data_IF_972610166225
#
_entry.id   IF_972610166225
#
_cell.length_a   1.000
_cell.length_b   1.000
_cell.length_c   1.000
_cell.angle_alpha   90.00
_cell.angle_beta   90.00
_cell.angle_gamma   90.00
#
_symmetry.space_group_name_H-M   'P 1'
#
loop_
_entity.id
_entity.type
_entity.pdbx_description
1 polymer ?
#
# COMPACT_ATOMS: atom_id res chain seq x y z
N UNK A 1 -59.88 14.96 -0.37
CA UNK A 1 -59.61 15.59 -1.41
C UNK A 1 -58.16 15.55 -1.56
N UNK A 2 -58.14 14.00 -2.38
CA UNK A 2 -57.19 14.56 -3.90
C UNK A 2 -55.98 15.23 -3.54
N UNK A 3 -54.93 14.67 -4.62
CA UNK A 3 -54.76 14.40 -5.75
C UNK A 3 -53.24 14.01 -5.88
N UNK A 4 -53.03 12.46 -6.32
CA UNK A 4 -52.26 12.42 -7.59
C UNK A 4 -50.61 12.45 -7.80
N UNK A 5 -50.26 11.15 -7.40
CA UNK A 5 -48.61 11.25 -8.91
C UNK A 5 -49.32 11.88 -10.50
N UNK A 6 -48.37 12.51 -11.20
CA UNK A 6 -47.41 11.12 -11.78
C UNK A 6 -45.86 10.94 -12.42
N UNK A 7 -45.51 10.29 -13.00
CA UNK A 7 -44.53 9.73 -14.20
C UNK A 7 -43.07 11.13 -14.53
N UNK A 8 -42.25 10.57 -14.66
CA UNK A 8 -41.71 9.55 -16.08
C UNK A 8 -40.30 9.05 -16.07
N UNK A 9 -40.11 7.99 -16.92
CA UNK A 9 -38.66 7.32 -17.42
C UNK A 9 -37.93 8.01 -18.24
N UNK A 10 -36.64 7.82 -18.09
CA UNK A 10 -36.03 8.31 -19.61
C UNK A 10 -35.06 6.84 -19.45
N UNK A 11 -35.23 6.27 -20.79
CA UNK A 11 -34.89 5.57 -21.73
C UNK A 11 -33.25 6.12 -22.31
N UNK A 12 -32.02 5.22 -21.97
CA UNK A 12 -31.40 4.76 -22.99
C UNK A 12 -30.29 5.68 -23.81
N UNK A 13 -29.14 5.26 -23.99
CA UNK A 13 -28.57 5.31 -24.98
C UNK A 13 -26.98 4.61 -25.36
N UNK A 14 -26.89 3.71 -25.70
CA UNK A 14 -25.90 2.90 -26.22
C UNK A 14 -24.84 3.70 -27.22
N UNK A 15 -24.01 3.74 -27.10
CA UNK A 15 -23.00 4.49 -27.91
C UNK A 15 -21.60 3.13 -28.58
N UNK A 16 -22.30 2.86 -29.74
CA UNK A 16 -21.26 2.09 -30.15
C UNK A 16 -20.51 2.78 -31.59
N UNK A 17 -19.21 2.83 -31.31
CA UNK A 17 -18.47 3.33 -32.64
C UNK A 17 -16.74 3.27 -32.49
N UNK A 18 -16.21 2.17 -32.98
CA UNK A 18 -15.89 2.12 -34.84
C UNK A 18 -14.54 2.40 -35.19
N UNK A 19 -13.57 1.82 -35.83
CA UNK A 19 -12.34 1.23 -36.13
C UNK A 19 -12.10 2.90 -37.40
N UNK A 20 -10.79 3.23 -37.41
CA UNK A 20 -9.97 3.49 -38.61
C UNK A 20 -8.65 3.94 -38.23
N UNK A 21 -7.49 2.76 -38.89
CA UNK A 21 -6.85 2.94 -39.80
C UNK A 21 -5.33 3.68 -39.88
N UNK A 22 -4.43 3.00 -39.85
CA UNK A 22 -3.16 2.84 -40.79
C UNK A 22 -2.84 4.33 -41.38
N UNK A 23 -1.78 4.17 -40.92
CA UNK A 23 -1.33 5.34 -41.77
C UNK A 23 0.40 4.91 -41.78
N UNK A 24 1.28 4.09 -42.80
CA UNK A 24 3.32 3.68 -42.78
C UNK A 24 3.92 4.93 -43.33
N UNK A 25 4.95 5.24 -42.69
CA UNK A 25 6.10 5.70 -43.41
C UNK A 25 7.14 5.07 -43.28
N UNK A 26 7.91 4.50 -44.06
CA UNK A 26 9.10 4.45 -44.57
C UNK A 26 9.85 5.74 -45.23
N UNK A 27 10.96 5.70 -44.51
CA UNK A 27 12.53 6.23 -44.28
C UNK A 27 13.55 5.26 -44.90
N UNK A 28 14.30 5.17 -45.59
CA UNK A 28 15.30 4.41 -45.84
C UNK A 28 16.89 4.50 -45.17
N UNK A 29 17.55 3.31 -45.22
CA UNK A 29 18.62 3.31 -45.46
C UNK A 29 20.02 4.25 -45.14
N UNK A 30 21.10 3.54 -44.36
CA UNK A 30 22.69 3.89 -44.52
C UNK A 30 23.34 3.19 -43.26
N UNK A 31 23.66 2.15 -43.28
CA UNK A 31 24.72 1.12 -43.53
C UNK A 31 25.75 1.67 -42.32
N UNK A 32 26.89 0.93 -41.45
CA UNK A 32 27.87 0.84 -41.69
C UNK A 32 28.25 -0.31 -40.12
N UNK A 33 29.13 -1.21 -40.54
CA UNK A 33 29.65 -2.81 -40.35
C UNK A 33 30.07 -2.17 -38.54
N UNK A 34 29.61 -3.26 -38.07
CA UNK A 34 30.42 -3.40 -36.51
C UNK A 34 30.72 -5.21 -35.97
N UNK A 35 31.65 -5.50 -36.73
CA UNK A 35 31.53 -7.31 -36.32
C UNK A 35 32.15 -7.51 -34.74
N UNK A 36 31.29 -8.25 -33.94
CA UNK A 36 31.35 -8.51 -32.77
C UNK A 36 30.79 -9.83 -32.14
N UNK A 37 31.50 -11.00 -32.26
CA UNK A 37 31.25 -12.26 -31.57
C UNK A 37 29.68 -12.77 -31.24
N UNK A 38 29.68 -14.05 -31.46
CA UNK A 38 29.03 -14.68 -30.90
C UNK A 38 29.00 -15.31 -29.06
N UNK A 39 27.63 -15.55 -28.66
CA UNK A 39 27.59 -16.80 -27.87
C UNK A 39 28.13 -16.15 -26.06
N UNK A 40 27.43 -16.65 -24.81
CA UNK A 40 26.65 -16.85 -24.60
C UNK A 40 25.27 -16.44 -23.99
N UNK A 41 24.41 -16.92 -24.50
CA UNK A 41 23.05 -16.85 -23.11
C UNK A 41 23.37 -16.78 -21.76
N UNK A 42 23.23 -15.61 -21.61
CA UNK A 42 21.95 -15.51 -19.98
C UNK A 42 21.15 -14.66 -19.76
N UNK A 43 20.09 -14.89 -20.12
CA UNK A 43 18.48 -14.64 -19.57
C UNK A 43 18.58 -15.05 -18.06
N UNK A 44 19.03 -13.67 -17.90
CA UNK A 44 18.84 -13.20 -16.53
C UNK A 44 17.47 -12.78 -16.41
N UNK A 45 16.15 -13.69 -16.55
CA UNK A 45 15.14 -13.81 -15.85
C UNK A 45 15.06 -13.52 -14.39
N UNK A 46 15.23 -12.31 -13.95
CA UNK A 46 15.42 -11.62 -12.73
C UNK A 46 13.65 -12.50 -12.28
N UNK A 47 13.54 -13.17 -12.54
CA UNK A 47 12.72 -13.38 -11.86
C UNK A 47 12.47 -13.10 -10.35
N UNK A 48 12.47 -11.84 -9.82
CA UNK A 48 12.03 -11.04 -8.17
C UNK A 48 11.62 -12.31 -7.29
N UNK A 49 12.49 -13.30 -7.08
CA UNK A 49 12.04 -14.25 -5.96
C UNK A 49 12.06 -13.11 -4.62
N UNK A 50 10.88 -12.92 -4.31
CA UNK A 50 10.99 -11.83 -3.16
C UNK A 50 11.04 -12.78 -1.83
N UNK A 51 12.57 -12.63 -1.44
CA UNK A 51 12.54 -13.15 -0.30
C UNK A 51 12.25 -12.18 1.09
N UNK A 52 11.09 -13.02 1.47
CA UNK A 52 10.57 -12.32 2.62
C UNK A 52 11.95 -12.39 3.81
N UNK A 53 11.94 -11.04 4.25
CA UNK A 53 13.22 -11.10 5.56
C UNK A 53 12.48 -11.16 6.31
N UNK A 54 12.93 -12.35 7.46
CA UNK A 54 12.81 -12.42 9.10
C UNK A 54 12.87 -11.62 9.96
N UNK A 55 12.11 -10.92 10.46
CA UNK A 55 12.34 -9.82 11.10
C UNK A 55 11.46 -9.14 12.24
N UNK A 56 12.00 -9.15 13.61
CA UNK A 56 11.02 -8.68 14.71
C UNK A 56 10.21 -7.19 14.29
N UNK A 57 10.38 -6.54 13.29
CA UNK A 57 10.24 -5.40 12.77
C UNK A 57 8.95 -5.50 11.92
N UNK A 58 7.84 -5.36 11.87
CA UNK A 58 6.79 -5.11 10.46
C UNK A 58 6.97 -3.43 10.30
N UNK A 59 7.52 -2.73 8.98
CA UNK A 59 7.22 -1.47 8.32
C UNK A 59 6.11 -1.28 7.62
N UNK A 60 6.00 -0.13 8.26
CA UNK A 60 4.66 0.55 7.30
C UNK A 60 4.55 2.05 7.09
N UNK A 61 3.76 2.68 6.31
CA UNK A 61 3.67 4.35 6.03
C UNK A 61 2.30 4.68 6.16
N UNK A 62 1.35 5.44 7.17
CA UNK A 62 0.11 5.88 6.84
C UNK A 62 -0.45 6.37 5.79
N UNK A 63 -1.92 5.91 5.72
CA UNK A 63 -2.59 6.69 4.46
C UNK A 63 -3.27 7.33 4.92
N UNK A 64 -3.73 7.99 6.40
CA UNK A 64 -4.61 8.89 7.01
C UNK A 64 -4.05 10.32 6.40
N UNK A 65 -4.61 11.63 6.12
CA UNK A 65 -4.16 12.86 6.47
C UNK A 65 -4.57 13.53 7.52
N UNK A 66 -3.91 14.69 7.92
CA UNK A 66 -4.12 15.63 8.56
C UNK A 66 -3.58 15.07 10.20
N UNK A 67 -4.02 15.80 11.28
CA UNK A 67 -3.35 15.28 12.81
C UNK A 67 -3.76 14.51 13.23
N UNK A 68 -2.79 14.06 14.30
CA UNK A 68 -3.21 12.88 15.14
C UNK A 68 -4.12 13.50 16.12
N UNK A 69 -4.87 12.14 16.63
CA UNK A 69 -5.73 12.34 17.75
C UNK A 69 -5.68 11.44 18.45
N UNK A 70 -6.05 11.88 20.12
CA UNK A 70 -6.36 10.64 20.76
C UNK A 70 -7.46 10.09 20.80
N UNK A 71 -7.28 8.71 20.81
CA UNK A 71 -8.60 8.14 20.23
C UNK A 71 -8.87 7.90 19.11
N UNK A 72 -8.49 8.69 17.50
CA UNK A 72 -8.44 8.07 16.39
C UNK A 72 -8.01 6.93 15.97
N UNK A 73 -8.66 6.30 14.92
CA UNK A 73 -7.40 5.06 14.61
C UNK A 73 -7.13 5.58 13.25
N UNK A 74 -6.30 4.78 12.94
CA UNK A 74 -5.15 4.76 11.70
C UNK A 74 -5.08 3.96 10.92
N UNK A 75 -5.02 3.74 9.39
CA UNK A 75 -4.56 3.00 8.57
C UNK A 75 -3.35 2.88 8.42
N UNK A 76 -2.27 2.33 8.16
CA UNK A 76 -1.19 1.95 7.62
C UNK A 76 -1.33 1.00 6.62
N UNK A 77 -0.03 1.18 5.75
CA UNK A 77 -0.12 0.36 4.55
C UNK A 77 1.25 -0.15 4.79
N UNK A 78 1.28 -1.90 4.85
CA UNK A 78 2.92 -2.66 4.93
C UNK A 78 3.97 -1.84 3.66
N UNK A 79 4.84 -1.79 3.97
CA UNK A 79 5.78 -1.16 2.66
C UNK A 79 6.62 -2.10 2.35
N UNK A 80 6.99 -3.63 3.25
CA UNK A 80 7.99 -4.18 2.77
C UNK A 80 7.21 -5.50 2.98
N UNK A 81 7.48 -6.99 2.13
CA UNK A 81 7.37 -8.30 2.85
C UNK A 81 8.26 -8.61 3.97
N UNK A 82 7.56 -8.98 5.35
CA UNK A 82 8.11 -9.29 6.30
C UNK A 82 7.50 -10.75 6.57
N UNK A 83 8.01 -11.42 7.74
CA UNK A 83 8.09 -12.59 8.22
C UNK A 83 8.02 -11.71 9.91
N UNK A 84 7.10 -11.84 10.66
CA UNK A 84 7.09 -11.13 12.07
C UNK A 84 6.31 -12.61 12.85
N UNK A 85 7.30 -13.33 13.60
CA UNK A 85 6.78 -14.35 14.27
C UNK A 85 6.34 -15.49 13.07
N UNK A 86 5.28 -16.03 13.66
CA UNK A 86 4.83 -17.09 12.52
C UNK A 86 3.61 -16.34 11.65
N UNK A 87 3.49 -14.93 11.10
CA UNK A 87 2.44 -14.58 10.28
C UNK A 87 3.40 -13.22 9.51
N UNK A 88 3.05 -13.81 8.11
CA UNK A 88 3.93 -13.28 7.01
C UNK A 88 2.91 -12.49 6.44
N UNK A 89 3.26 -10.95 6.13
CA UNK A 89 2.89 -9.83 5.88
C UNK A 89 3.73 -9.41 4.24
N UNK A 90 2.46 -9.12 3.83
CA UNK A 90 2.73 -8.52 1.96
C UNK A 90 2.52 -7.16 1.75
N UNK A 91 3.69 -6.65 1.14
CA UNK A 91 3.30 -4.91 0.75
C UNK A 91 1.89 -4.85 0.21
N UNK A 92 1.37 -3.48 0.52
CA UNK A 92 -0.14 -3.08 0.16
C UNK A 92 -1.06 -3.82 1.33
N UNK A 93 -0.97 -4.89 2.66
CA UNK A 93 -1.33 -5.18 3.45
C UNK A 93 -1.53 -3.71 4.36
N UNK A 94 -3.24 -3.45 4.39
CA UNK A 94 -3.84 -2.22 5.34
C UNK A 94 -3.94 -2.92 7.38
N UNK A 95 -3.00 -1.98 8.16
CA UNK A 95 -3.05 -2.24 9.84
C UNK A 95 -4.26 -1.07 9.74
N UNK A 96 -5.19 -2.03 10.51
CA UNK A 96 -5.40 -0.62 11.86
C UNK A 96 -4.91 -0.62 13.00
N UNK A 97 -4.55 0.63 13.10
CA UNK A 97 -4.13 1.14 14.55
C UNK A 97 -4.93 1.96 15.10
N UNK A 98 -5.18 1.91 16.74
CA UNK A 98 -6.33 3.04 17.39
C UNK A 98 -4.49 3.93 18.21
N UNK A 99 -4.89 4.82 18.17
CA UNK A 99 -3.95 6.26 19.24
C UNK A 99 -4.02 6.00 21.03
N UNK A 100 -3.50 5.27 21.15
CA UNK A 100 -3.99 4.70 23.11
C UNK A 100 -3.68 6.19 24.21
N UNK A 101 -2.65 6.94 23.53
CA UNK A 101 -2.18 7.71 24.33
C UNK A 101 -1.22 8.72 24.10
N UNK A 102 -1.37 9.76 23.65
CA UNK A 102 -0.45 11.25 23.43
C UNK A 102 0.13 11.75 24.58
N UNK A 103 1.10 11.43 24.68
CA UNK A 103 1.93 12.10 26.02
C UNK A 103 2.63 13.35 25.43
N UNK A 104 2.01 14.77 25.12
CA UNK A 104 2.72 16.42 24.79
C UNK A 104 4.09 16.26 25.44
N UNK A 105 3.83 16.23 26.45
CA UNK A 105 5.39 16.77 27.41
C UNK A 105 6.59 15.86 27.05
N UNK A 106 6.20 14.57 26.30
CA UNK A 106 7.41 13.89 26.09
C UNK A 106 7.57 13.67 24.20
N UNK A 107 6.79 14.35 23.41
CA UNK A 107 5.92 14.05 22.09
C UNK A 107 6.23 13.28 21.42
N UNK A 108 5.62 12.03 22.56
CA UNK A 108 5.43 10.07 22.48
C UNK A 108 4.04 10.23 22.29
N UNK A 109 3.70 9.24 20.99
CA UNK A 109 2.54 8.81 21.00
C UNK A 109 2.24 7.13 20.85
N UNK A 110 1.29 6.77 21.65
CA UNK A 110 1.18 5.10 21.67
C UNK A 110 0.37 5.01 21.19
N UNK A 111 0.65 3.78 20.07
CA UNK A 111 -0.33 2.94 19.28
C UNK A 111 -0.28 1.28 19.55
N UNK A 112 -1.74 0.78 19.48
CA UNK A 112 -1.78 -0.32 18.99
C UNK A 112 -3.00 -0.73 18.07
N UNK A 113 -2.28 -1.73 17.16
CA UNK A 113 -2.83 -2.21 15.98
C UNK A 113 -4.27 -3.32 16.53
N UNK A 114 -5.32 -3.02 15.94
CA UNK A 114 -6.16 -3.96 16.33
C UNK A 114 -6.60 -4.85 15.16
N UNK A 115 -6.25 -5.10 13.90
CA UNK A 115 -6.35 -5.65 12.85
C UNK A 115 -5.67 -5.56 11.94
N UNK A 116 -5.52 -6.49 10.73
CA UNK A 116 -4.76 -6.35 9.45
C UNK A 116 -5.82 -6.78 8.04
N UNK A 117 -6.07 -6.09 7.25
CA UNK A 117 -6.65 -6.21 5.90
C UNK A 117 -5.66 -7.12 5.16
N UNK A 118 -5.40 -8.27 4.54
CA UNK A 118 -4.87 -8.62 3.23
C UNK A 118 -5.45 -7.81 2.43
N UNK A 119 -3.80 -7.01 1.50
CA UNK A 119 -3.91 -6.97 -0.26
C UNK A 119 -4.51 -7.69 -0.58
N UNK A 120 -4.37 -9.02 -0.91
CA UNK A 120 -4.04 -10.15 -1.65
C UNK A 120 -5.81 -10.83 -1.81
N UNK A 121 -6.03 -11.33 -0.52
CA UNK A 121 -7.41 -11.92 -0.51
C UNK A 121 -8.63 -10.94 0.30
N UNK A 122 -8.75 -9.88 0.85
CA UNK A 122 -8.74 -8.79 1.91
C UNK A 122 -9.77 -9.51 2.75
N UNK A 123 -9.11 -10.32 3.04
CA UNK A 123 -9.30 -11.21 4.92
C UNK A 123 -9.03 -10.26 5.30
N UNK A 124 -9.52 -9.67 6.31
CA UNK A 124 -9.42 -9.16 7.91
C UNK A 124 -9.06 -10.21 8.79
N UNK A 125 -7.92 -10.17 9.70
CA UNK A 125 -7.48 -10.76 10.68
C UNK A 125 -7.33 -10.06 11.84
N UNK A 126 -7.09 -10.05 13.03
CA UNK A 126 -6.97 -9.67 14.07
C UNK A 126 -5.41 -9.65 14.38
N UNK A 127 -5.03 -8.52 14.69
CA UNK A 127 -3.21 -8.06 14.70
C UNK A 127 -3.55 -7.31 16.24
N UNK A 128 -2.11 -7.83 17.20
CA UNK A 128 -1.22 -6.93 18.13
C UNK A 128 -0.56 -6.44 18.17
N UNK A 129 0.51 -5.50 17.84
CA UNK A 129 1.48 -5.10 17.99
C UNK A 129 0.97 -3.65 18.23
N UNK A 130 2.49 -3.38 18.55
CA UNK A 130 2.67 -1.70 19.13
C UNK A 130 3.75 -1.47 18.33
N UNK A 131 3.69 0.10 17.94
CA UNK A 131 4.10 1.11 17.67
C UNK A 131 5.64 1.50 18.51
N UNK A 132 7.01 1.21 17.78
CA UNK A 132 8.13 1.07 18.12
C UNK A 132 8.52 2.32 17.47
N UNK A 133 9.55 3.02 18.07
CA UNK A 133 10.41 3.96 17.69
C UNK A 133 11.98 3.30 17.16
N UNK A 134 12.40 2.34 18.31
CA UNK A 134 13.59 1.56 18.77
C UNK A 134 12.90 0.12 19.38
N UNK A 135 13.70 -0.68 18.95
CA UNK A 135 13.37 -2.46 19.12
C UNK A 135 13.32 -2.43 20.90
N UNK A 136 11.99 -2.60 21.63
CA UNK A 136 11.51 -2.77 22.44
C UNK A 136 11.39 -1.63 23.47
N UNK A 137 10.71 -0.57 22.30
CA UNK A 137 10.86 0.93 23.55
C UNK A 137 9.37 1.01 22.33
N UNK A 138 8.34 0.77 23.08
CA UNK A 138 6.76 1.45 22.62
C UNK A 138 6.65 2.77 22.49
N UNK A 139 6.26 3.29 21.79
CA UNK A 139 5.84 4.74 21.69
C UNK A 139 6.30 5.22 20.51
N UNK A 140 6.04 5.86 19.68
CA UNK A 140 6.94 6.71 18.47
C UNK A 140 6.58 8.28 18.23
N UNK A 141 7.82 8.93 17.92
CA UNK A 141 7.42 10.70 17.54
C UNK A 141 6.08 11.21 17.15
N UNK A 142 5.33 12.00 17.70
CA UNK A 142 4.52 12.77 17.34
C UNK A 142 5.06 13.13 15.58
N UNK A 143 3.89 12.94 14.66
CA UNK A 143 4.05 13.48 13.47
C UNK A 143 3.94 15.11 13.40
N UNK A 144 4.21 15.71 12.61
CA UNK A 144 3.50 17.21 12.18
C UNK A 144 2.12 16.56 11.13
N UNK A 145 2.33 15.37 10.30
CA UNK A 145 1.59 15.63 9.52
C UNK A 145 1.53 13.57 9.59
N UNK A 146 0.19 12.79 9.47
CA UNK A 146 -0.26 11.65 9.17
C UNK A 146 0.21 11.44 7.98
N UNK A 147 0.18 12.02 6.88
CA UNK A 147 0.73 11.45 5.42
C UNK A 147 1.58 10.72 5.51
N UNK A 148 1.53 10.09 4.89
CA UNK A 148 3.06 8.80 4.51
C UNK A 148 4.25 8.59 6.01
N UNK A 149 3.28 8.96 6.98
CA UNK A 149 4.28 8.99 8.29
C UNK A 149 4.66 6.98 8.26
N UNK A 150 6.06 6.90 8.59
CA UNK A 150 6.48 5.98 8.31
C UNK A 150 6.69 5.44 9.86
N UNK A 151 6.36 4.29 10.33
CA UNK A 151 6.39 3.12 11.62
C UNK A 151 6.54 2.13 11.68
N UNK A 152 7.38 1.33 12.90
CA UNK A 152 7.90 -0.01 13.07
C UNK A 152 6.90 0.06 13.82
N UNK A 153 6.58 -1.62 14.09
CA UNK A 153 5.82 -2.41 14.84
C UNK A 153 5.98 -3.43 15.45
N UNK A 154 5.88 -3.63 16.60
CA UNK A 154 6.42 -5.10 17.04
C UNK A 154 5.39 -5.74 18.15
N UNK A 155 5.44 -7.29 18.04
CA UNK A 155 4.51 -7.74 18.50
C UNK A 155 4.63 -7.89 20.03
N UNK A 156 3.45 -7.50 21.09
CA UNK A 156 3.77 -7.26 22.50
C UNK A 156 3.69 -9.06 23.08
#
# INVERSE_FOLDING_TARGET
MHSSLPVLTVVGLVYLGSLSAMAQQTSSTLALSATSQADVTRLADSSSSKVRAVSQLLKTRCLDTGLLRLGSTCTFQVTEPVIVGDRAFAVGDRIHAHVEEVKGVTGRVFMRTDRVVSAKTQETTVLSMVAVEQPRQPGVSIPHLLDGWKLSWEQR
#
